data_IF_124110198878
#
_entry.id   IF_124110198878
#
_cell.length_a   1.000
_cell.length_b   1.000
_cell.length_c   1.000
_cell.angle_alpha   90.00
_cell.angle_beta   90.00
_cell.angle_gamma   90.00
#
_symmetry.space_group_name_H-M   'P 1'
#
loop_
_entity.id
_entity.type
_entity.pdbx_description
1 polymer ?
#
# COMPACT_ATOMS: atom_id res chain seq x y z
N UNK A 1 -21.21 15.14 -3.72
CA UNK A 1 -20.54 14.70 -5.27
C UNK A 1 -20.01 13.87 -5.44
N UNK A 2 -20.62 13.05 -6.57
CA UNK A 2 -20.31 11.71 -6.57
C UNK A 2 -19.01 11.24 -7.73
N UNK A 3 -17.98 10.41 -7.13
CA UNK A 3 -16.86 10.19 -7.68
C UNK A 3 -17.35 8.62 -8.30
N UNK A 4 -15.88 8.16 -9.71
CA UNK A 4 -16.32 6.91 -9.83
C UNK A 4 -17.91 7.16 -10.74
N UNK A 5 -18.34 5.38 -11.34
CA UNK A 5 -19.01 5.42 -12.33
C UNK A 5 -19.38 3.96 -12.32
N UNK A 6 -20.66 3.72 -12.90
CA UNK A 6 -21.41 2.35 -12.59
C UNK A 6 -21.15 1.92 -11.54
N UNK A 7 -21.49 0.60 -10.99
CA UNK A 7 -21.51 0.69 -9.52
C UNK A 7 -20.44 1.04 -8.47
N UNK A 8 -19.61 1.14 -9.04
CA UNK A 8 -18.20 2.14 -8.59
C UNK A 8 -18.13 3.29 -8.35
N UNK A 9 -19.54 3.92 -7.88
CA UNK A 9 -19.75 5.53 -7.20
C UNK A 9 -19.60 5.32 -6.01
N UNK A 10 -18.77 6.54 -5.67
CA UNK A 10 -18.51 6.80 -4.06
C UNK A 10 -19.14 8.46 -3.54
N UNK A 11 -19.01 8.59 -2.79
CA UNK A 11 -19.29 10.36 -2.43
C UNK A 11 -17.93 10.08 -1.25
N UNK A 12 -17.52 11.86 -1.00
CA UNK A 12 -16.49 12.01 -0.01
C UNK A 12 -17.61 12.06 1.41
N UNK A 13 -16.61 11.62 2.12
CA UNK A 13 -17.14 11.90 3.68
C UNK A 13 -15.90 13.31 4.28
N UNK A 14 -16.41 14.19 4.04
CA UNK A 14 -15.34 15.18 4.51
C UNK A 14 -15.47 15.10 6.25
N UNK A 15 -14.18 15.47 6.70
CA UNK A 15 -13.83 15.51 8.16
C UNK A 15 -13.86 14.06 8.95
N UNK A 16 -13.96 13.42 7.94
CA UNK A 16 -13.75 11.56 8.68
C UNK A 16 -13.22 11.41 9.68
N UNK A 17 -11.61 11.68 8.96
CA UNK A 17 -10.09 11.53 10.10
C UNK A 17 -10.56 12.41 11.40
N UNK A 18 -11.07 12.27 12.65
CA UNK A 18 -11.20 13.28 13.63
C UNK A 18 -10.06 13.23 14.58
N UNK A 19 -8.96 13.20 14.74
CA UNK A 19 -7.38 13.56 15.32
C UNK A 19 -7.72 13.82 16.74
N UNK A 20 -7.26 13.68 17.74
CA UNK A 20 -7.18 14.09 18.60
C UNK A 20 -6.96 15.48 18.78
N UNK A 21 -7.12 16.46 19.69
CA UNK A 21 -6.68 17.85 19.41
C UNK A 21 -5.27 18.23 19.61
N UNK A 22 -4.89 18.90 18.82
CA UNK A 22 -3.40 19.22 18.48
C UNK A 22 -2.74 18.16 17.87
N UNK A 23 -3.25 17.26 17.14
CA UNK A 23 -2.28 16.33 16.43
C UNK A 23 -2.76 16.75 14.93
N UNK A 24 -1.43 16.64 13.82
CA UNK A 24 -1.56 16.51 12.83
C UNK A 24 -0.75 15.68 12.08
N UNK A 25 -1.76 15.84 10.63
CA UNK A 25 -1.35 14.65 9.64
C UNK A 25 0.14 14.59 9.23
N UNK A 26 1.23 14.19 9.38
CA UNK A 26 2.35 14.10 8.00
C UNK A 26 2.34 13.77 6.73
N UNK A 27 2.77 13.06 6.02
CA UNK A 27 2.03 12.18 4.60
C UNK A 27 1.82 10.20 5.16
N UNK A 28 0.53 10.40 4.06
CA UNK A 28 0.24 9.35 4.51
C UNK A 28 0.31 8.11 3.22
N UNK A 29 1.77 7.68 3.42
CA UNK A 29 2.03 6.69 2.55
C UNK A 29 1.07 5.30 2.59
N UNK A 30 0.42 5.23 3.55
CA UNK A 30 -0.19 3.52 3.57
C UNK A 30 -1.52 3.57 4.12
N UNK A 31 -2.37 3.07 3.94
CA UNK A 31 -3.64 2.63 4.96
C UNK A 31 -4.19 1.18 4.76
N UNK A 32 -4.68 0.57 5.90
CA UNK A 32 -5.44 -0.62 5.38
C UNK A 32 -6.12 -0.82 6.68
N UNK A 33 -7.38 -1.80 6.52
CA UNK A 33 -8.79 -2.34 7.30
C UNK A 33 -8.24 -3.59 7.83
N UNK A 34 -8.58 -3.61 8.75
CA UNK A 34 -8.41 -5.06 9.78
C UNK A 34 -10.09 -5.58 9.60
N UNK A 35 -10.04 -7.17 10.02
CA UNK A 35 -11.22 -7.77 9.89
C UNK A 35 -12.51 -7.01 10.55
N UNK A 36 -12.06 -6.51 11.57
CA UNK A 36 -13.13 -5.33 11.90
C UNK A 36 -13.49 -4.15 11.62
N UNK A 37 -13.14 -3.85 10.48
CA UNK A 37 -13.50 -2.12 9.86
C UNK A 37 -12.85 -1.11 10.42
N UNK A 38 -11.35 -1.45 11.31
CA UNK A 38 -11.18 -0.68 11.98
C UNK A 38 -10.08 0.01 10.84
N UNK A 39 -9.36 1.07 11.18
CA UNK A 39 -8.54 2.13 10.05
C UNK A 39 -7.27 1.80 10.62
N UNK A 40 -6.27 1.14 10.05
CA UNK A 40 -4.87 1.62 10.11
C UNK A 40 -4.18 2.52 9.60
N UNK A 41 -3.47 3.83 9.78
CA UNK A 41 -3.25 4.80 9.28
C UNK A 41 -2.02 4.80 8.98
N UNK A 42 -0.52 4.85 8.45
CA UNK A 42 0.87 5.22 8.25
C UNK A 42 0.80 6.67 8.24
N UNK A 43 1.22 7.42 9.74
CA UNK A 43 1.72 8.75 9.28
C UNK A 43 3.13 8.93 9.71
N UNK A 44 3.51 9.94 8.45
CA UNK A 44 5.34 10.47 8.90
C UNK A 44 4.69 11.74 9.75
N UNK A 45 4.49 11.62 10.60
CA UNK A 45 4.44 12.36 12.32
C UNK A 45 4.93 11.69 13.26
N UNK A 46 4.41 12.66 14.00
CA UNK A 46 4.89 12.18 15.68
C UNK A 46 4.28 10.90 16.17
N UNK A 47 2.89 10.59 15.88
CA UNK A 47 2.29 8.96 15.67
C UNK A 47 2.18 8.19 14.30
N UNK A 48 3.44 7.83 14.60
CA UNK A 48 3.36 7.03 13.34
C UNK A 48 2.31 5.97 12.70
N UNK A 49 1.47 5.66 13.36
CA UNK A 49 0.98 4.49 13.25
C UNK A 49 -0.69 4.94 14.26
N UNK A 50 -1.71 5.72 13.42
CA UNK A 50 -2.88 5.97 14.15
C UNK A 50 -4.31 4.94 13.84
N UNK A 51 -5.34 5.08 14.42
CA UNK A 51 -6.18 3.74 14.46
C UNK A 51 -7.70 4.54 14.58
N UNK A 52 -8.77 4.08 13.72
CA UNK A 52 -9.40 4.86 13.82
C UNK A 52 -11.08 3.87 13.36
N UNK A 53 -12.11 3.90 14.04
CA UNK A 53 -13.37 3.12 13.82
C UNK A 53 -13.59 4.08 12.70
N UNK A 54 -14.88 2.65 12.27
CA UNK A 54 -15.41 3.52 10.47
C UNK A 54 -15.90 4.49 10.48
N UNK A 55 -16.45 5.17 11.37
CA UNK A 55 -16.98 6.19 11.64
C UNK A 55 -15.95 7.29 11.90
N UNK A 56 -14.71 7.42 11.67
CA UNK A 56 -13.76 7.80 12.09
C UNK A 56 -13.35 8.60 13.07
N UNK A 57 -13.99 7.99 14.56
CA UNK A 57 -13.37 8.40 15.86
C UNK A 57 -11.93 7.28 15.90
N UNK A 58 -11.30 8.35 16.53
CA UNK A 58 -9.91 7.60 17.27
C UNK A 58 -9.73 6.65 18.34
N UNK A 59 -9.19 5.44 17.80
CA UNK A 59 -9.65 4.37 18.77
C UNK A 59 -8.02 4.33 19.64
N UNK A 60 -6.89 4.60 18.75
CA UNK A 60 -5.30 3.94 19.27
C UNK A 60 -4.50 4.99 18.93
N UNK A 61 -3.01 4.94 19.39
CA UNK A 61 -2.00 5.24 18.31
C UNK A 61 -0.37 4.29 19.11
N UNK A 62 0.19 4.09 18.17
CA UNK A 62 1.26 3.49 18.81
C UNK A 62 2.52 3.38 17.58
N UNK A 63 3.68 2.56 18.09
CA UNK A 63 4.48 2.48 17.24
C UNK A 63 5.86 3.72 17.10
N UNK A 64 5.80 4.76 18.57
CA UNK A 64 6.66 5.69 18.32
C UNK A 64 8.23 5.26 18.62
N UNK A 65 8.44 4.27 19.47
CA UNK A 65 9.59 3.58 19.33
C UNK A 65 10.17 2.82 18.72
N UNK A 66 9.42 2.33 17.53
CA UNK A 66 10.58 1.71 16.89
C UNK A 66 9.66 2.31 15.41
N UNK A 67 8.83 2.28 14.78
CA UNK A 67 8.65 3.06 13.58
C UNK A 67 8.97 4.91 13.49
N UNK A 68 9.90 4.83 12.42
CA UNK A 68 11.00 6.07 12.56
C UNK A 68 10.56 6.86 10.77
N UNK A 69 10.01 6.30 10.18
CA UNK A 69 9.33 6.67 8.61
C UNK A 69 8.79 5.21 7.88
N UNK A 70 7.98 5.06 8.74
CA UNK A 70 6.93 3.72 8.16
C UNK A 70 6.44 4.19 6.82
N UNK A 71 6.55 3.39 5.71
CA UNK A 71 5.78 3.37 4.42
C UNK A 71 5.04 3.19 3.90
N UNK A 72 4.76 1.20 3.89
CA UNK A 72 4.17 0.42 3.55
C UNK A 72 3.32 -0.07 5.00
N UNK A 73 1.70 -0.53 4.50
CA UNK A 73 1.08 -1.04 5.46
C UNK A 73 0.11 -2.71 5.05
N UNK A 74 0.19 -3.75 5.36
CA UNK A 74 -0.31 -4.65 4.95
C UNK A 74 -1.19 -5.38 6.19
N UNK A 75 -2.10 -5.76 6.46
CA UNK A 75 -3.00 -6.83 7.81
C UNK A 75 -3.69 -8.22 7.14
N UNK A 76 -2.91 -8.96 7.89
CA UNK A 76 -2.88 -10.11 7.05
C UNK A 76 -4.56 -10.63 7.98
N UNK A 77 -4.96 -11.81 7.64
CA UNK A 77 -6.47 -12.80 8.02
C UNK A 77 -6.55 -12.92 9.36
N UNK A 78 -5.19 -12.70 10.26
CA UNK A 78 -5.38 -12.78 11.37
C UNK A 78 -5.15 -11.47 11.96
N UNK A 79 -5.21 -10.12 11.66
CA UNK A 79 -5.27 -9.05 11.79
C UNK A 79 -3.70 -9.24 12.33
N UNK A 80 -2.83 -9.67 11.97
CA UNK A 80 -1.69 -9.31 12.30
C UNK A 80 -1.16 -7.75 11.06
N UNK A 81 -0.86 -6.63 11.82
CA UNK A 81 0.05 -5.65 10.99
C UNK A 81 1.17 -5.66 10.66
N UNK A 82 1.51 -5.67 9.29
CA UNK A 82 3.05 -5.11 9.13
C UNK A 82 3.43 -3.76 8.72
N UNK A 83 4.10 -3.73 8.96
CA UNK A 83 4.79 -2.04 7.93
C UNK A 83 6.34 -2.30 7.51
N UNK A 84 6.28 -1.76 6.54
CA UNK A 84 7.92 -1.44 6.24
C UNK A 84 8.15 -0.48 6.34
N UNK A 85 9.60 -0.17 7.25
CA UNK A 85 10.06 1.19 7.57
C UNK A 85 11.37 1.42 7.08
N UNK A 86 11.30 2.33 6.70
CA UNK A 86 12.43 3.13 5.92
C UNK A 86 13.60 3.09 6.46
N UNK A 87 13.57 3.75 7.39
CA UNK A 87 14.98 4.45 8.48
C UNK A 87 15.73 3.01 8.75
N UNK A 88 15.14 2.21 9.32
CA UNK A 88 15.43 1.05 9.66
C UNK A 88 15.87 -0.41 8.67
N UNK A 89 15.55 -0.06 7.63
CA UNK A 89 15.67 -1.01 6.40
C UNK A 89 14.93 -2.12 6.87
N UNK A 90 13.85 -2.44 7.72
CA UNK A 90 13.39 -3.31 8.11
C UNK A 90 11.70 -3.59 7.47
N UNK A 91 11.25 -4.98 8.18
CA UNK A 91 9.67 -5.13 8.18
C UNK A 91 9.45 -5.60 9.21
N UNK A 92 8.80 -4.90 9.34
CA UNK A 92 8.21 -4.85 10.97
C UNK A 92 6.55 -6.18 11.12
N UNK A 93 6.79 -7.33 11.99
CA UNK A 93 5.02 -7.54 12.27
C UNK A 93 4.37 -7.26 13.41
N UNK A 94 3.78 -7.01 13.61
CA UNK A 94 3.06 -6.81 15.35
C UNK A 94 1.57 -7.60 15.26
N UNK A 95 1.18 -7.46 16.16
CA UNK A 95 -0.54 -7.94 16.60
C UNK A 95 -1.16 -6.72 16.63
N UNK A 96 -2.24 -7.05 16.30
CA UNK A 96 -3.57 -6.00 16.21
C UNK A 96 -3.62 -5.06 17.97
N UNK A 97 -3.00 -5.25 19.34
CA UNK A 97 -2.28 -4.48 19.69
C UNK A 97 -1.14 -3.82 20.04
N UNK A 98 -0.51 -3.86 18.97
CA UNK A 98 0.83 -3.16 18.31
C UNK A 98 2.26 -3.97 19.22
N UNK A 99 1.71 -5.15 19.71
CA UNK A 99 3.34 -6.09 19.66
C UNK A 99 4.08 -6.50 18.96
N UNK A 100 5.46 -6.36 19.00
CA UNK A 100 6.11 -6.54 18.12
C UNK A 100 6.62 -8.15 17.88
N UNK A 101 6.09 -8.58 16.97
CA UNK A 101 6.20 -10.26 16.73
C UNK A 101 6.91 -11.05 16.19
N UNK A 102 7.59 -10.34 14.84
CA UNK A 102 8.77 -10.43 13.94
C UNK A 102 9.54 -9.37 13.23
N UNK A 103 10.43 -9.28 13.30
CA UNK A 103 11.33 -8.59 12.40
C UNK A 103 12.02 -9.52 10.85
N UNK A 104 11.92 -8.60 9.97
CA UNK A 104 12.82 -8.94 8.49
C UNK A 104 13.62 -7.44 8.67
N UNK A 105 14.91 -8.34 8.15
CA UNK A 105 16.11 -7.36 8.10
C UNK A 105 16.61 -7.64 9.27
N UNK A 106 17.57 -6.13 9.36
CA UNK A 106 18.67 -6.24 10.62
C UNK A 106 18.56 -4.71 11.00
N UNK A 107 18.02 -3.85 12.16
CA UNK A 107 17.33 -2.82 12.26
C UNK A 107 18.90 -1.98 11.96
N UNK A 108 18.65 -0.67 11.48
CA UNK A 108 19.71 0.31 11.08
C UNK A 108 21.05 -0.17 10.22
N UNK A 109 20.96 -1.61 9.75
CA UNK A 109 22.21 -2.13 8.84
C UNK A 109 21.71 -2.18 7.34
N UNK A 110 21.49 -1.09 6.72
CA UNK A 110 21.18 -1.15 4.97
C UNK A 110 21.72 -2.41 4.22
N UNK A 111 21.01 -2.75 3.30
CA UNK A 111 21.65 -4.08 2.49
C UNK A 111 22.71 -3.43 1.68
N UNK A 112 23.62 -4.36 1.09
CA UNK A 112 24.08 -3.82 0.23
C UNK A 112 23.65 -3.73 -1.02
N UNK A 113 24.07 -3.19 -1.93
CA UNK A 113 23.97 -2.91 -3.86
C UNK A 113 23.71 -4.37 -4.58
N UNK A 114 24.00 -5.52 -4.01
CA UNK A 114 23.83 -7.24 -4.49
C UNK A 114 22.43 -7.62 -4.03
N UNK A 115 21.29 -6.98 -3.66
CA UNK A 115 19.99 -6.67 -3.80
C UNK A 115 19.47 -8.17 -2.79
N UNK A 116 20.51 -8.54 -2.11
CA UNK A 116 20.30 -9.71 -0.69
C UNK A 116 19.83 -9.44 0.53
N UNK A 117 19.61 -8.19 0.74
CA UNK A 117 19.07 -7.36 1.82
C UNK A 117 18.13 -6.36 1.78
N UNK A 118 16.91 -6.13 2.14
CA UNK A 118 16.84 -4.78 2.67
C UNK A 118 17.18 -3.61 2.00
N UNK A 119 17.05 -2.51 1.82
CA UNK A 119 17.30 -0.90 1.52
C UNK A 119 16.10 -0.23 1.13
N UNK A 120 15.64 0.20 2.40
CA UNK A 120 14.72 0.86 2.10
C UNK A 120 13.17 0.52 1.50
N UNK A 121 12.74 -0.68 2.06
CA UNK A 121 11.64 -1.71 1.54
C UNK A 121 10.60 -0.97 1.62
N UNK A 122 9.79 -1.20 0.55
CA UNK A 122 8.55 -0.28 -0.01
C UNK A 122 7.54 -0.94 0.75
N UNK A 123 6.71 -2.19 0.25
CA UNK A 123 6.00 -2.58 0.77
C UNK A 123 5.74 -4.34 0.59
N UNK A 124 4.74 -4.61 1.30
CA UNK A 124 4.66 -6.13 1.60
C UNK A 124 3.30 -6.79 1.07
N UNK A 125 3.43 -8.25 1.04
CA UNK A 125 1.92 -9.35 1.17
C UNK A 125 2.23 -10.26 1.46
N UNK A 126 1.13 -10.87 2.15
CA UNK A 126 1.63 -12.56 2.45
C UNK A 126 0.47 -13.25 1.32
N UNK A 127 1.35 -14.46 0.89
CA UNK A 127 0.59 -15.35 -0.13
C UNK A 127 -0.41 -16.27 0.84
N UNK A 128 -0.92 -16.92 -0.01
CA UNK A 128 -2.28 -18.22 0.55
C UNK A 128 -1.29 -19.32 1.60
N UNK A 129 0.26 -19.26 1.35
CA UNK A 129 1.25 -20.15 1.60
C UNK A 129 1.36 -19.62 2.92
N UNK A 130 1.28 -18.61 3.30
CA UNK A 130 2.02 -17.80 4.45
C UNK A 130 3.77 -17.19 3.80
N UNK A 131 3.99 -17.52 2.89
CA UNK A 131 5.19 -16.69 1.86
C UNK A 131 4.92 -15.61 2.02
N UNK A 132 6.05 -14.57 2.64
CA UNK A 132 5.87 -12.75 2.54
C UNK A 132 6.59 -12.83 1.37
N UNK A 133 6.14 -11.54 0.83
CA UNK A 133 6.67 -10.86 -0.30
C UNK A 133 6.78 -9.62 -0.09
N UNK A 134 8.15 -9.08 -0.29
CA UNK A 134 8.66 -7.77 -0.19
C UNK A 134 8.96 -6.80 -1.30
N UNK A 135 8.45 -5.83 -1.65
CA UNK A 135 9.16 -4.94 -2.13
C UNK A 135 10.48 -4.11 -1.81
N UNK A 136 11.64 -3.72 -2.81
CA UNK A 136 12.53 -3.19 -2.04
C UNK A 136 13.03 -2.26 -3.64
N UNK A 137 12.42 -1.29 -3.09
CA UNK A 137 12.32 -0.50 -5.03
C UNK A 137 12.91 1.08 -4.77
N UNK A 138 12.93 1.66 -3.67
CA UNK A 138 13.90 2.72 -3.88
C UNK A 138 14.97 3.30 -3.77
N UNK A 139 16.18 1.97 -2.91
CA UNK A 139 17.38 2.28 -3.59
C UNK A 139 18.10 0.37 -3.90
N UNK A 140 17.08 0.08 -4.21
CA UNK A 140 17.23 -1.42 -4.74
C UNK A 140 16.08 -1.68 -5.77
N UNK A 141 16.29 -2.74 -6.59
CA UNK A 141 15.72 -3.02 -7.69
C UNK A 141 14.99 -4.69 -7.57
N UNK A 142 14.33 -5.15 -5.94
CA UNK A 142 14.17 -6.49 -5.98
C UNK A 142 12.90 -6.63 -5.39
N UNK A 143 12.52 -7.67 -5.29
CA UNK A 143 11.50 -8.64 -5.09
C UNK A 143 11.84 -9.51 -4.00
N UNK A 144 11.81 -9.81 -2.79
CA UNK A 144 12.26 -10.63 -1.97
C UNK A 144 10.92 -11.87 -1.15
N UNK A 145 11.10 -12.61 -1.40
CA UNK A 145 10.09 -13.96 -0.83
C UNK A 145 11.08 -14.25 0.37
N UNK A 146 10.47 -14.44 1.63
CA UNK A 146 10.18 -14.93 2.65
C UNK A 146 9.41 -15.99 3.37
N UNK A 147 9.93 -17.30 3.85
CA UNK A 147 9.17 -18.12 4.19
C UNK A 147 8.26 -17.35 5.46
N UNK A 148 7.06 -18.26 5.89
CA UNK A 148 6.46 -17.83 7.10
C UNK A 148 6.86 -17.54 8.33
N UNK A 149 8.49 -18.41 8.58
CA UNK A 149 8.86 -17.65 10.05
C UNK A 149 10.16 -16.78 9.57
N UNK A 150 9.94 -16.34 8.58
CA UNK A 150 11.04 -14.86 8.65
C UNK A 150 12.50 -15.12 7.86
N UNK A 151 12.84 -16.24 7.71
CA UNK A 151 13.88 -17.03 6.54
C UNK A 151 13.42 -16.80 4.93
N UNK A 152 14.53 -15.86 4.34
CA UNK A 152 14.44 -15.29 3.30
C UNK A 152 15.21 -16.72 2.24
N UNK A 153 13.66 -16.99 1.33
CA UNK A 153 14.19 -17.85 -0.05
C UNK A 153 14.35 -17.48 -1.20
N UNK A 154 14.38 -16.56 -1.30
CA UNK A 154 15.05 -15.56 -3.03
C UNK A 154 14.60 -14.46 -3.01
N UNK A 155 15.04 -13.30 -3.65
CA UNK A 155 14.97 -12.48 -4.64
C UNK A 155 14.91 -12.59 -5.67
N UNK A 156 14.40 -11.77 -6.46
CA UNK A 156 14.72 -11.53 -8.18
C UNK A 156 14.33 -9.98 -8.14
N UNK A 157 14.50 -9.68 -9.65
CA UNK A 157 14.47 -8.24 -10.19
C UNK A 157 15.75 -7.86 -10.36
N UNK A 158 16.06 -6.46 -10.90
CA UNK A 158 17.58 -6.06 -11.32
C UNK A 158 16.83 -4.34 -12.20
N UNK A 159 17.74 -3.47 -11.70
CA UNK A 159 17.72 -2.00 -12.14
C UNK A 159 17.34 -2.23 -14.12
N UNK A 160 16.28 -1.60 -14.53
CA UNK A 160 15.98 -2.22 -15.84
C UNK A 160 14.14 -1.61 -16.37
N UNK A 161 14.22 -1.63 -17.73
CA UNK A 161 12.62 -1.62 -17.85
C UNK A 161 12.61 -3.23 -18.75
N UNK A 162 12.95 -4.26 -18.98
CA UNK A 162 12.72 -5.57 -19.17
C UNK A 162 11.69 -6.25 -18.41
N UNK A 163 11.10 -7.39 -19.15
CA UNK A 163 10.70 -8.17 -17.85
C UNK A 163 11.16 -8.77 -16.83
N UNK A 164 10.71 -8.64 -15.57
CA UNK A 164 11.63 -9.28 -14.33
C UNK A 164 12.33 -8.42 -13.89
N UNK A 165 12.59 -6.79 -14.78
CA UNK A 165 13.48 -6.03 -14.71
C UNK A 165 12.48 -4.76 -13.69
N UNK A 166 12.98 -3.93 -12.54
CA UNK A 166 12.36 -2.72 -12.59
C UNK A 166 13.13 -1.50 -12.43
N UNK A 167 12.12 -0.47 -12.68
CA UNK A 167 12.91 1.53 -12.27
C UNK A 167 12.59 1.58 -10.51
N UNK A 168 11.34 1.17 -10.38
CA UNK A 168 11.29 1.23 -8.51
C UNK A 168 10.17 0.36 -8.35
N UNK A 169 10.19 -0.48 -8.19
CA UNK A 169 9.22 -1.87 -7.21
C UNK A 169 8.90 -1.47 -6.02
N UNK A 170 7.16 -0.49 -6.28
CA UNK A 170 6.77 0.24 -5.07
C UNK A 170 6.07 -0.51 -4.66
N UNK A 171 4.96 -1.41 -4.52
CA UNK A 171 3.88 -2.08 -4.05
C UNK A 171 4.17 -3.53 -4.43
N UNK A 172 3.93 -4.42 -3.73
CA UNK A 172 3.47 -5.98 -3.88
C UNK A 172 2.16 -6.00 -3.61
N UNK A 173 1.32 -7.01 -4.34
CA UNK A 173 0.19 -7.32 -3.91
C UNK A 173 -0.19 -8.70 -4.43
N UNK A 174 -0.65 -10.04 -3.10
CA UNK A 174 -1.02 -11.26 -3.87
C UNK A 174 -2.68 -11.70 -4.16
N UNK A 175 -2.87 -11.57 -5.71
CA UNK A 175 -4.41 -11.76 -5.84
C UNK A 175 -4.96 -13.26 -5.59
N UNK A 176 -6.49 -13.61 -5.54
CA UNK A 176 -6.77 -14.62 -4.82
C UNK A 176 -6.47 -15.80 -5.50
N UNK A 177 -5.41 -15.76 -6.65
CA UNK A 177 -5.00 -16.90 -7.88
C UNK A 177 -3.19 -17.03 -7.40
N UNK A 178 -3.27 -16.55 -6.08
CA UNK A 178 -1.70 -16.40 -5.75
C UNK A 178 -0.74 -15.93 -7.21
N UNK A 179 -0.98 -15.07 -7.47
CA UNK A 179 -0.15 -14.19 -8.62
C UNK A 179 0.03 -12.91 -7.74
N UNK A 180 1.69 -12.92 -7.78
CA UNK A 180 2.26 -11.58 -7.52
C UNK A 180 2.32 -10.60 -8.14
N UNK A 181 1.74 -9.56 -8.23
CA UNK A 181 1.49 -8.49 -8.54
C UNK A 181 2.45 -7.29 -7.70
N UNK A 182 3.36 -6.18 -8.87
CA UNK A 182 4.19 -5.59 -8.52
C UNK A 182 3.98 -4.18 -9.38
N UNK A 183 4.09 -3.53 -8.73
CA UNK A 183 4.18 -1.72 -9.51
C UNK A 183 5.18 -1.81 -9.49
N UNK A 184 5.48 -1.55 -10.70
CA UNK A 184 7.20 -0.69 -11.36
C UNK A 184 6.67 0.85 -11.60
N UNK A 185 6.93 1.66 -10.47
CA UNK A 185 6.20 2.94 -10.38
C UNK A 185 6.41 3.83 -12.02
N UNK A 186 8.35 3.71 -11.87
CA UNK A 186 8.66 4.79 -12.44
C UNK A 186 8.95 4.15 -14.10
N UNK A 187 8.82 2.90 -14.15
CA UNK A 187 8.15 2.27 -15.55
C UNK A 187 6.41 2.67 -15.79
N UNK A 188 5.66 2.97 -15.14
CA UNK A 188 4.29 3.06 -15.84
C UNK A 188 3.78 1.97 -15.71
N UNK A 189 3.96 0.95 -15.34
CA UNK A 189 3.55 -0.51 -15.24
C UNK A 189 3.25 -1.21 -14.56
N UNK A 190 2.47 -2.37 -13.92
CA UNK A 190 2.56 -3.72 -13.17
C UNK A 190 2.75 -4.71 -13.75
N UNK A 191 3.72 -5.24 -13.48
CA UNK A 191 4.26 -7.02 -13.71
C UNK A 191 3.24 -7.75 -12.66
N UNK A 192 3.23 -9.05 -13.33
CA UNK A 192 2.45 -10.45 -12.66
C UNK A 192 3.53 -11.55 -12.89
N UNK A 193 3.45 -11.82 -11.96
CA UNK A 193 4.56 -13.24 -11.30
C UNK A 193 3.79 -14.41 -11.17
N UNK A 194 4.27 -15.53 -10.90
CA UNK A 194 3.72 -16.70 -9.98
C UNK A 194 4.52 -16.21 -8.50
N UNK A 195 4.12 -17.00 -7.96
CA UNK A 195 4.69 -17.22 -6.60
C UNK A 195 6.10 -17.67 -6.51
N UNK A 196 6.93 -18.26 -7.38
CA UNK A 196 8.67 -18.36 -7.98
C UNK A 196 9.17 -17.47 -8.26
N UNK A 197 8.31 -16.49 -8.65
CA UNK A 197 8.69 -15.09 -9.14
C UNK A 197 9.08 -15.47 -10.71
N UNK A 198 8.39 -16.49 -11.23
CA UNK A 198 8.93 -16.04 -12.62
C UNK A 198 7.83 -15.25 -13.47
N UNK A 199 7.97 -14.50 -14.41
CA UNK A 199 7.26 -13.45 -15.06
C UNK A 199 6.50 -13.88 -15.86
N UNK A 200 4.86 -13.57 -15.53
CA UNK A 200 3.47 -14.25 -16.17
C UNK A 200 3.09 -13.31 -17.32
N UNK A 201 2.86 -11.73 -16.99
CA UNK A 201 2.59 -11.28 -17.86
C UNK A 201 2.77 -9.27 -17.40
N UNK A 202 2.20 -8.63 -17.74
CA UNK A 202 2.62 -7.12 -17.09
C UNK A 202 1.47 -5.87 -17.67
N UNK A 203 0.90 -5.05 -17.43
CA UNK A 203 -0.12 -3.93 -17.86
C UNK A 203 0.76 -2.77 -17.95
N UNK A 204 0.31 -1.89 -18.87
CA UNK A 204 1.22 -0.84 -19.18
C UNK A 204 0.12 0.54 -19.15
N UNK A 205 0.92 1.66 -18.97
CA UNK A 205 -0.42 2.60 -19.80
C UNK A 205 -0.67 3.47 -18.09
N UNK A 206 -0.05 3.10 -17.26
CA UNK A 206 -0.27 3.35 -16.16
C UNK A 206 0.20 4.63 -15.49
N UNK A 207 -0.15 5.57 -14.53
CA UNK A 207 -0.15 7.20 -14.65
C UNK A 207 0.85 7.07 -12.93
N UNK A 208 2.16 6.22 -12.94
CA UNK A 208 3.08 5.99 -11.79
C UNK A 208 2.06 5.33 -11.13
N UNK A 209 2.06 4.32 -10.93
CA UNK A 209 1.38 3.49 -9.78
C UNK A 209 1.76 2.90 -8.98
N UNK A 210 1.05 3.46 -7.77
CA UNK A 210 1.73 3.55 -6.29
C UNK A 210 1.53 1.77 -5.30
N UNK A 211 0.31 2.10 -5.05
CA UNK A 211 -0.18 0.84 -4.53
C UNK A 211 -1.29 0.12 -5.18
N UNK A 212 -1.50 -1.15 -4.82
CA UNK A 212 -2.65 -1.82 -5.13
C UNK A 212 -3.57 -2.32 -4.51
N UNK A 213 -5.00 -2.26 -4.35
CA UNK A 213 -5.72 -3.03 -3.48
C UNK A 213 -6.64 -4.21 -4.41
N UNK A 214 -6.54 -5.30 -3.66
CA UNK A 214 -7.68 -6.00 -4.00
C UNK A 214 -9.14 -6.28 -3.37
N UNK A 215 -10.17 -5.93 -4.12
CA UNK A 215 -11.10 -6.58 -3.16
C UNK A 215 -11.33 -7.94 -3.18
N UNK A 216 -11.80 -8.63 -1.90
CA UNK A 216 -11.58 -9.90 -1.53
C UNK A 216 -13.47 -10.82 -2.18
N UNK A 217 -13.91 -9.46 -2.29
CA UNK A 217 -15.60 -10.02 -2.97
C UNK A 217 -15.76 -9.76 -4.30
N UNK A 218 -14.70 -8.72 -4.97
CA UNK A 218 -14.96 -8.36 -6.54
C UNK A 218 -14.12 -8.99 -7.25
N UNK A 219 -14.02 -9.36 -8.38
CA UNK A 219 -12.81 -9.42 -9.47
C UNK A 219 -12.40 -7.61 -9.54
N UNK A 220 -11.70 -7.07 -8.97
CA UNK A 220 -11.49 -5.65 -9.70
C UNK A 220 -10.15 -5.24 -8.77
N UNK A 221 -9.57 -4.11 -9.60
CA UNK A 221 -8.28 -3.88 -8.93
C UNK A 221 -8.29 -2.24 -8.78
N UNK A 222 -8.18 -1.73 -7.53
CA UNK A 222 -7.68 -0.67 -6.88
C UNK A 222 -6.45 -0.19 -7.22
N UNK A 223 -6.56 1.43 -7.94
CA UNK A 223 -4.81 1.72 -7.88
C UNK A 223 -5.19 3.08 -7.54
N UNK A 224 -4.03 3.25 -6.83
CA UNK A 224 -3.76 4.15 -6.37
C UNK A 224 -2.63 4.71 -7.29
N UNK A 225 -2.81 6.10 -8.15
CA UNK A 225 -2.02 6.60 -8.82
C UNK A 225 -1.57 8.36 -9.01
N UNK A 226 0.01 8.03 -8.55
CA UNK A 226 0.29 9.43 -8.19
C UNK A 226 0.51 10.53 -9.04
N UNK A 227 -0.09 10.21 -10.55
CA UNK A 227 -0.12 11.53 -11.28
C UNK A 227 -1.78 12.10 -10.92
N UNK A 228 -1.93 12.08 -9.43
CA UNK A 228 -3.19 12.38 -9.02
C UNK A 228 -4.65 12.04 -9.57
N UNK A 229 -4.41 10.05 -9.18
CA UNK A 229 -5.80 9.59 -9.65
C UNK A 229 -5.72 8.32 -8.84
N UNK A 230 -6.96 7.87 -8.81
CA UNK A 230 -7.72 6.30 -8.57
C UNK A 230 -8.09 5.69 -9.40
N UNK A 231 -8.03 4.99 -10.07
CA UNK A 231 -8.52 4.00 -10.73
C UNK A 231 -8.68 2.63 -10.29
N UNK A 232 -9.91 1.96 -11.11
CA UNK A 232 -10.49 0.91 -10.73
C UNK A 232 -10.35 -0.01 -12.04
N UNK A 233 -10.13 -1.07 -12.53
CA UNK A 233 -10.04 -2.26 -13.36
C UNK A 233 -10.59 -3.80 -13.03
N UNK A 234 -10.79 -4.08 -14.27
CA UNK A 234 -11.23 -5.34 -13.81
C UNK A 234 -9.91 -6.25 -13.80
N UNK A 235 -9.82 -7.38 -13.13
CA UNK A 235 -8.66 -8.55 -13.20
C UNK A 235 -7.93 -8.42 -14.48
N UNK A 236 -8.36 -8.32 -15.97
CA UNK A 236 -7.87 -8.56 -17.27
C UNK A 236 -7.64 -7.42 -17.39
N UNK A 237 -7.77 -6.26 -16.89
CA UNK A 237 -6.51 -4.81 -17.27
C UNK A 237 -7.89 -4.08 -17.98
N UNK A 238 -8.95 -4.02 -18.06
CA UNK A 238 -9.25 -3.16 -18.77
C UNK A 238 -10.36 -1.87 -17.56
N UNK A 239 -9.81 -0.53 -18.13
CA UNK A 239 -10.41 0.69 -17.11
C UNK A 239 -11.97 0.66 -17.01
N UNK A 240 -13.06 0.29 -15.67
CA UNK A 240 -13.97 0.10 -15.12
C UNK A 240 -14.29 2.01 -14.93
N UNK A 241 -13.75 2.45 -13.87
CA UNK A 241 -13.80 3.52 -13.75
C UNK A 241 -12.12 4.78 -13.02
N UNK A 242 -11.82 5.74 -13.12
CA UNK A 242 -11.36 6.75 -12.60
C UNK A 242 -11.99 8.19 -11.85
N UNK A 243 -11.11 9.13 -11.02
CA UNK A 243 -11.47 10.30 -10.65
C UNK A 243 -9.70 10.55 -10.03
N UNK A 244 -10.03 11.92 -10.48
CA UNK A 244 -8.51 12.68 -10.37
C UNK A 244 -7.91 13.08 -11.85
N UNK A 245 -7.75 14.02 -12.10
CA UNK A 245 -7.82 14.71 -13.37
C UNK A 245 -6.22 14.37 -14.27
N UNK A 246 -5.52 13.19 -13.23
CA UNK A 246 -4.14 13.19 -14.44
C UNK A 246 -3.17 14.55 -13.93
N UNK A 247 -3.90 15.50 -12.84
CA UNK A 247 -3.73 16.86 -12.57
C UNK A 247 -3.28 17.24 -10.98
N UNK A 248 -3.00 17.95 -10.56
CA UNK A 248 -3.33 18.09 -9.68
C UNK A 248 -4.33 19.18 -9.11
N UNK A 249 -5.36 18.65 -8.65
CA UNK A 249 -6.18 19.82 -7.86
C UNK A 249 -6.79 19.70 -6.53
N UNK A 250 -7.30 21.11 -5.90
CA UNK A 250 -7.67 21.22 -4.86
C UNK A 250 -9.38 21.03 -4.47
N UNK A 251 -9.92 20.23 -5.60
CA UNK A 251 -11.46 20.19 -5.45
C UNK A 251 -11.98 19.30 -4.19
N UNK A 252 -12.84 19.32 -3.93
CA UNK A 252 -12.89 18.05 -2.40
C UNK A 252 -13.07 17.14 -2.87
N UNK A 253 -12.74 15.57 -2.99
CA UNK A 253 -12.68 14.79 -3.22
C UNK A 253 -11.85 14.32 -4.47
N UNK A 254 -10.48 14.98 -4.81
CA UNK A 254 -9.56 15.37 -5.95
C UNK A 254 -8.63 15.45 -4.94
N UNK A 255 -7.26 15.38 -5.88
CA UNK A 255 -6.05 15.17 -5.32
C UNK A 255 -5.01 16.45 -5.36
N UNK A 256 -5.00 17.15 -4.57
CA UNK A 256 -3.34 18.09 -4.68
C UNK A 256 -2.18 17.09 -4.46
N UNK A 257 -2.10 16.56 -3.43
CA UNK A 257 -0.84 15.48 -3.61
C UNK A 257 -0.84 14.12 -4.28
N UNK A 258 -0.39 13.44 -3.97
CA UNK A 258 -0.30 12.27 -4.75
C UNK A 258 -0.71 11.53 -3.79
N UNK A 259 -1.82 10.24 -4.21
CA UNK A 259 -2.43 9.11 -4.28
C UNK A 259 -1.24 8.17 -4.21
N UNK A 260 -1.31 7.69 -2.91
CA UNK A 260 -0.38 6.52 -2.24
C UNK A 260 -0.78 5.50 -1.19
N UNK A 261 -1.63 5.61 -0.68
CA UNK A 261 -1.83 4.16 -0.15
C UNK A 261 -3.60 4.03 -0.46
N UNK A 262 -3.92 2.88 -0.34
CA UNK A 262 -5.24 2.92 -0.92
C UNK A 262 -6.02 1.46 0.07
N UNK A 263 -7.09 1.82 0.13
CA UNK A 263 -7.91 0.53 1.03
C UNK A 263 -9.21 0.71 0.97
N UNK A 264 -10.16 -0.81 0.71
CA UNK A 264 -11.73 -0.68 1.23
C UNK A 264 -12.13 -1.14 2.18
N UNK A 265 -12.67 -0.81 2.92
CA UNK A 265 -13.41 -1.17 4.78
C UNK A 265 -15.01 -2.54 3.80
N UNK A 266 -15.00 -3.37 4.39
CA UNK A 266 -16.09 -4.48 4.55
C UNK A 266 -17.19 -4.09 3.95
N UNK A 267 -17.21 -2.51 3.51
CA UNK A 267 -18.81 -2.17 3.28
C UNK A 267 -18.57 -1.66 1.80
N UNK A 268 -16.96 -1.39 1.22
CA UNK A 268 -16.58 -1.09 0.25
C UNK A 268 -16.82 0.51 0.34
N UNK A 269 -16.24 1.25 1.26
CA UNK A 269 -15.85 2.68 1.67
C UNK A 269 -14.53 2.73 1.11
N UNK A 270 -13.83 3.50 0.40
CA UNK A 270 -12.52 3.46 -0.27
C UNK A 270 -11.85 4.43 0.54
N UNK A 271 -10.49 4.50 1.39
CA UNK A 271 -9.54 5.05 2.19
C UNK A 271 -8.54 5.32 0.68
N UNK A 272 -8.16 6.83 0.92
CA UNK A 272 -7.06 7.07 0.32
C UNK A 272 -6.49 8.04 0.82
N UNK A 273 -4.82 7.07 0.99
CA UNK A 273 -3.98 8.22 1.86
C UNK A 273 -2.77 9.08 0.45
N UNK A 274 -2.63 10.65 1.01
CA UNK A 274 -1.80 11.25 -0.26
C UNK A 274 -0.53 11.76 0.66
N UNK A 275 0.33 11.85 0.21
CA UNK A 275 1.98 12.52 -0.15
C UNK A 275 1.92 13.69 -0.29
N UNK A 276 2.91 13.92 0.30
CA UNK A 276 3.46 15.53 -0.34
C UNK A 276 2.94 16.84 -0.27
N UNK A 277 2.65 17.31 -0.95
CA UNK A 277 1.64 18.88 -0.89
C UNK A 277 0.38 18.47 -0.61
N UNK A 278 -0.33 19.04 0.41
CA UNK A 278 -1.54 19.01 1.19
C UNK A 278 -1.87 17.42 1.24
N UNK A 279 -0.99 16.94 2.12
CA UNK A 279 -0.67 15.19 2.91
C UNK A 279 -2.35 15.35 3.47
N UNK A 280 -2.87 13.77 3.42
CA UNK A 280 -4.08 14.00 4.47
C UNK A 280 -4.46 12.39 3.56
N UNK A 281 -5.68 12.31 4.42
CA UNK A 281 -6.54 10.98 4.44
C UNK A 281 -7.65 11.38 3.51
N UNK A 282 -8.69 10.70 2.55
CA UNK A 282 -9.91 10.70 2.42
C UNK A 282 -10.15 9.67 2.14
N UNK A 283 -11.41 9.78 3.08
CA UNK A 283 -12.45 8.71 2.47
C UNK A 283 -13.43 8.80 2.13
N UNK A 284 -13.94 7.47 0.99
CA UNK A 284 -15.14 7.88 0.00
C UNK A 284 -15.99 6.62 0.36
N UNK A 285 -17.04 6.77 0.54
CA UNK A 285 -18.37 6.31 0.89
C UNK A 285 -18.96 5.89 -0.26
N UNK A 286 -19.28 4.27 -0.36
CA UNK A 286 -19.82 3.58 -1.33
C UNK A 286 -20.77 4.02 -1.58
N UNK A 287 -21.87 4.35 -3.04
CA UNK A 287 -22.44 4.45 -3.10
C UNK A 287 -23.69 3.43 -3.86
N UNK A 288 -24.47 2.71 -2.70
CA UNK A 288 -25.81 1.40 -3.37
C UNK A 288 -26.95 1.68 -3.77
#
# INVERSE_FOLDING_TARGET
>A
MTFGSGEYRYELVEGWDKLPKGWEWGWIPAVACDSQDRVFVNSRSEHPLVIFDREGNFLESWGEDILKDAHGIFIDKEDNVYCTEWETHCVYKFSSSGELLMTLGTPGQPGLEDGKVFRKPTDLAVASTGDIFVSDGYENARVHKYSPNGTLLKSWGEWGAGPGQFELSHCVRIDKDDRVWVCDRTNNRIQIFNLEGEFMTQWRNLLHPDTIYFDPTEDVVYIAEMDHQVSIYTMEGELITKWGGAQKSKNPGEFSGFPHGIWADSLGDLYVGQVQVDAGLQKFARVR
#
